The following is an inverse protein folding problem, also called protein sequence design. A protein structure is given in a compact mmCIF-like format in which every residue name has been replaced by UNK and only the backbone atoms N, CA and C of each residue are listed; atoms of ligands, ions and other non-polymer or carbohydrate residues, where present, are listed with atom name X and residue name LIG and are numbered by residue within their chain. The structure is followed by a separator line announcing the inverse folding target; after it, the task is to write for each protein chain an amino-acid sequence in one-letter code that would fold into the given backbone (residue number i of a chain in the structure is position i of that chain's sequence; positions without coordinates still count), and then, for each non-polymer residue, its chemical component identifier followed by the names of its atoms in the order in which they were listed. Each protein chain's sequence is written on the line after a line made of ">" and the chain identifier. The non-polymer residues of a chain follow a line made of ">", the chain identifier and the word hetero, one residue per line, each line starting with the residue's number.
data_IF_779277680791
#
_entry.id   IF_779277680791
#
_cell.length_a   1.000
_cell.length_b   1.000
_cell.length_c   1.000
_cell.angle_alpha   90.00
_cell.angle_beta   90.00
_cell.angle_gamma   90.00
#
_symmetry.space_group_name_H-M   'P 1'
#
loop_
_entity.id
_entity.type
_entity.pdbx_description
1 polymer ?
#
# COMPACT_ATOMS: atom_id res chain seq x y z
N UNK A 1 -1.59 10.40 -16.76
CA UNK A 1 -2.31 9.05 -16.83
C UNK A 1 -1.41 8.25 -15.34
N UNK A 2 -1.31 7.66 -14.62
CA UNK A 2 -1.28 6.91 -13.49
C UNK A 2 -1.59 5.33 -13.81
N UNK A 3 -0.17 4.61 -13.39
CA UNK A 3 -0.13 2.95 -13.35
C UNK A 3 -0.81 2.52 -12.07
N UNK A 4 -1.70 1.41 -12.07
CA UNK A 4 -2.55 0.98 -11.18
C UNK A 4 -2.44 -0.61 -11.57
N UNK A 5 -1.74 -1.18 -10.10
CA UNK A 5 -1.72 -2.29 -10.11
C UNK A 5 -2.91 -3.30 -10.07
N UNK A 6 -3.80 -3.06 -9.08
CA UNK A 6 -5.06 -3.85 -8.75
C UNK A 6 -6.05 -2.95 -8.44
N UNK A 7 -7.27 -3.12 -8.76
CA UNK A 7 -8.62 -1.96 -8.23
C UNK A 7 -9.64 -3.48 -7.52
N UNK A 8 -9.01 -3.76 -5.90
CA UNK A 8 -9.60 -4.51 -4.62
C UNK A 8 -10.90 -3.77 -4.58
N UNK A 9 -12.13 -4.70 -5.07
CA UNK A 9 -13.54 -4.77 -4.73
C UNK A 9 -13.84 -4.98 -3.40
N UNK A 10 -14.65 -4.83 -2.75
CA UNK A 10 -15.31 -5.31 -1.35
C UNK A 10 -14.35 -5.58 -0.27
N UNK A 11 -13.38 -4.06 -0.10
CA UNK A 11 -12.54 -4.15 0.95
C UNK A 11 -12.95 -3.50 2.58
N UNK A 12 -13.16 -4.14 3.04
CA UNK A 12 -13.75 -4.11 4.46
C UNK A 12 -12.59 -3.51 5.92
N UNK A 13 -11.30 -3.63 5.22
CA UNK A 13 -10.18 -3.08 6.47
C UNK A 13 -9.51 -1.94 6.32
N UNK A 14 -10.36 -0.85 4.58
CA UNK A 14 -9.32 0.02 4.21
C UNK A 14 -10.35 1.65 4.56
N UNK A 15 -10.72 1.29 5.86
CA UNK A 15 -11.51 2.62 6.44
C UNK A 15 -12.64 2.07 6.95
N UNK A 16 -13.75 2.87 6.66
CA UNK A 16 -15.31 2.91 7.07
C UNK A 16 -15.80 2.35 6.11
N UNK A 17 -17.15 1.30 6.14
CA UNK A 17 -17.78 0.74 5.11
C UNK A 17 -17.52 -0.18 4.18
N UNK A 18 -18.00 -0.69 3.36
CA UNK A 18 -17.63 -1.29 2.02
C UNK A 18 -16.70 0.07 0.95
N UNK A 19 -15.78 -0.44 0.66
CA UNK A 19 -14.86 0.48 0.08
C UNK A 19 -14.25 -0.25 -1.22
N UNK A 20 -13.74 0.67 -2.33
CA UNK A 20 -13.11 -0.24 -3.56
C UNK A 20 -11.99 0.12 -2.95
N UNK A 21 -10.93 -0.37 -3.08
CA UNK A 21 -9.16 -0.13 -3.16
C UNK A 21 -8.39 0.16 -4.11
N UNK A 22 -8.09 0.84 -4.23
CA UNK A 22 -7.22 1.41 -6.35
C UNK A 22 -5.57 1.34 -5.36
N UNK A 23 -5.26 0.50 -5.58
CA UNK A 23 -3.45 0.38 -5.81
C UNK A 23 -2.76 1.11 -6.79
N UNK A 24 -2.31 1.53 -6.66
CA UNK A 24 -0.98 2.73 -7.46
C UNK A 24 -0.04 2.12 -7.43
N UNK A 25 0.97 2.08 -8.32
CA UNK A 25 2.12 1.74 -8.34
C UNK A 25 3.10 2.80 -8.63
N UNK A 26 4.23 2.55 -7.71
CA UNK A 26 5.29 3.71 -7.58
C UNK A 26 5.66 3.71 -6.30
N UNK A 27 6.72 3.53 -5.33
CA UNK A 27 6.54 3.54 -3.90
C UNK A 27 8.38 4.27 -3.58
N UNK A 28 8.09 5.47 -2.88
CA UNK A 28 9.59 5.75 -2.40
C UNK A 28 10.52 4.54 -1.23
N UNK A 29 9.46 4.07 -0.62
CA UNK A 29 10.19 2.92 0.28
C UNK A 29 10.11 1.84 0.17
N UNK A 30 11.32 0.75 1.02
CA UNK A 30 11.28 -0.27 0.87
C UNK A 30 11.47 -1.16 1.89
N UNK A 31 10.09 -1.06 2.13
CA UNK A 31 9.89 -1.84 3.25
C UNK A 31 10.18 -3.12 3.40
N UNK A 32 10.54 -3.70 4.50
CA UNK A 32 11.29 -5.54 4.30
C UNK A 32 9.64 -6.45 4.41
N UNK A 33 9.04 -5.81 5.07
CA UNK A 33 7.45 -6.86 4.77
C UNK A 33 6.62 -6.18 4.40
N UNK A 34 6.95 -5.98 2.74
CA UNK A 34 5.76 -4.94 1.99
C UNK A 34 5.00 -6.37 1.37
N UNK A 35 3.94 -6.12 1.51
CA UNK A 35 2.71 -6.85 1.09
C UNK A 35 2.49 -6.72 -0.55
N UNK A 36 3.10 -6.02 -1.09
CA UNK A 36 2.18 -5.37 -2.43
C UNK A 36 3.98 -5.01 -3.32
N UNK A 37 4.77 -5.66 -3.41
CA UNK A 37 6.13 -5.65 -4.08
C UNK A 37 5.79 -4.73 -5.66
N UNK A 38 5.13 -5.32 -6.07
CA UNK A 38 4.77 -5.07 -7.60
C UNK A 38 4.32 -3.73 -7.95
N UNK A 39 4.28 -2.94 -6.54
CA UNK A 39 4.17 -1.34 -6.49
C UNK A 39 5.22 -0.88 -6.44
N UNK A 40 6.32 -1.27 -5.93
CA UNK A 40 7.41 -0.44 -5.30
C UNK A 40 7.81 -0.15 -6.38
N UNK A 41 8.20 -0.52 -7.88
CA UNK A 41 8.82 0.31 -8.91
C UNK A 41 7.73 1.01 -9.74
N UNK A 42 8.45 1.80 -10.07
CA UNK A 42 7.65 2.94 -10.97
C UNK A 42 6.90 2.55 -12.35
N UNK A 43 7.52 1.85 -13.01
CA UNK A 43 7.43 0.93 -14.60
C UNK A 43 6.95 -0.15 -14.44
N UNK A 44 6.03 -0.12 -15.57
CA UNK A 44 5.27 -1.72 -15.94
C UNK A 44 6.40 -2.86 -15.50
N UNK A 45 5.64 -3.87 -14.84
CA UNK A 45 6.95 -5.16 -14.34
C UNK A 45 5.31 -6.17 -14.93
N UNK A 46 5.88 -7.65 -14.97
CA UNK A 46 5.77 -8.85 -15.44
C UNK A 46 5.86 -9.46 -14.25
N UNK A 47 4.76 -10.04 -13.96
CA UNK A 47 4.40 -11.18 -12.73
C UNK A 47 4.57 -12.83 -13.50
N UNK A 48 5.43 -13.59 -13.20
CA UNK A 48 5.27 -14.89 -13.88
C UNK A 48 5.15 -15.87 -12.61
N UNK A 49 3.98 -16.65 -12.54
CA UNK A 49 3.63 -17.96 -11.84
C UNK A 49 4.70 -18.96 -12.40
N UNK A 50 5.73 -18.93 -11.65
CA UNK A 50 6.69 -20.00 -12.27
C UNK A 50 6.54 -21.65 -11.89
N UNK A 51 5.85 -21.77 -11.07
CA UNK A 51 5.44 -22.92 -10.47
C UNK A 51 4.69 -23.84 -11.83
N UNK A 52 3.68 -23.41 -12.37
CA UNK A 52 3.24 -23.46 -13.36
C UNK A 52 4.07 -23.16 -15.01
N UNK A 53 5.00 -22.52 -14.96
CA UNK A 53 5.84 -22.60 -16.19
C UNK A 53 6.49 -23.73 -16.40
N UNK A 54 6.17 -24.54 -17.77
CA UNK A 54 6.49 -25.14 -18.61
C UNK A 54 8.03 -25.28 -19.41
N UNK A 55 8.64 -23.91 -19.56
CA UNK A 55 9.68 -23.38 -20.35
C UNK A 55 9.18 -24.26 -21.91
N UNK A 56 8.31 -23.44 -22.44
CA UNK A 56 7.98 -23.22 -23.85
C UNK A 56 8.71 -22.71 -24.77
N UNK A 57 9.31 -21.73 -24.09
CA UNK A 57 10.06 -20.66 -24.70
C UNK A 57 9.53 -19.77 -25.75
N UNK A 58 7.88 -19.52 -25.54
CA UNK A 58 7.27 -18.47 -26.75
C UNK A 58 7.79 -17.10 -26.03
N UNK A 59 7.69 -16.94 -24.56
CA UNK A 59 7.49 -15.70 -24.36
C UNK A 59 9.27 -15.17 -24.49
N UNK A 60 10.19 -16.11 -24.21
CA UNK A 60 11.27 -15.41 -24.72
C UNK A 60 11.33 -15.42 -26.55
N UNK A 61 10.77 -16.27 -27.27
CA UNK A 61 10.67 -15.80 -28.96
C UNK A 61 10.26 -14.73 -29.35
N UNK A 62 9.18 -14.25 -28.42
CA UNK A 62 8.26 -13.17 -28.50
C UNK A 62 8.96 -11.89 -28.14
N UNK A 63 9.59 -11.33 -27.21
CA UNK A 63 10.10 -10.44 -26.59
C UNK A 63 11.18 -9.53 -27.90
N UNK A 64 10.59 -8.23 -27.70
CA UNK A 64 11.27 -7.75 -28.44
C UNK A 64 12.56 -7.26 -28.38
N UNK A 65 12.79 -6.82 -26.68
CA UNK A 65 13.85 -6.54 -25.67
C UNK A 65 14.72 -7.75 -25.14
N UNK A 66 14.69 -8.94 -25.87
CA UNK A 66 15.28 -9.83 -25.00
C UNK A 66 15.48 -9.96 -24.12
N UNK A 67 14.50 -9.54 -22.64
CA UNK A 67 14.29 -9.64 -21.41
C UNK A 67 13.86 -10.83 -21.05
N UNK A 68 13.51 -11.68 -21.93
CA UNK A 68 13.14 -13.08 -21.01
C UNK A 68 14.45 -13.94 -21.82
N UNK A 69 14.60 -15.07 -20.75
CA UNK A 69 15.24 -16.49 -21.12
C UNK A 69 14.72 -17.47 -20.23
N UNK A 70 15.23 -18.41 -21.15
CA UNK A 70 14.69 -19.93 -20.21
C UNK A 70 15.82 -20.54 -19.49
N UNK A 71 15.89 -20.65 -18.53
CA UNK A 71 16.76 -21.20 -16.87
C UNK A 71 16.00 -22.00 -16.14
N UNK A 72 16.88 -23.12 -16.25
CA UNK A 72 16.34 -24.43 -15.70
C UNK A 72 15.05 -25.09 -16.05
N UNK A 73 14.13 -24.93 -17.37
CA UNK A 73 13.62 -25.23 -17.69
C UNK A 73 11.95 -24.01 -16.98
N UNK A 74 12.23 -22.81 -17.02
CA UNK A 74 11.38 -21.60 -16.45
C UNK A 74 11.92 -20.69 -17.09
N UNK A 75 10.89 -19.85 -17.31
CA UNK A 75 11.25 -18.55 -17.92
C UNK A 75 11.73 -17.85 -16.96
N UNK A 76 12.73 -16.69 -17.29
CA UNK A 76 13.19 -15.34 -16.09
C UNK A 76 13.19 -14.31 -16.77
N UNK A 77 12.62 -13.32 -16.35
CA UNK A 77 12.84 -11.79 -16.94
C UNK A 77 13.73 -11.22 -15.84
N UNK A 78 14.81 -10.63 -17.15
CA UNK A 78 15.72 -9.16 -17.10
C UNK A 78 14.91 -8.13 -16.98
N UNK A 79 14.68 -7.62 -15.84
CA UNK A 79 14.41 -6.36 -15.63
C UNK A 79 14.93 -5.18 -15.73
N UNK A 80 15.73 -5.36 -16.29
CA UNK A 80 16.92 -4.29 -16.53
C UNK A 80 16.25 -3.80 -18.16
N UNK A 81 16.37 -5.18 -18.58
CA UNK A 81 15.90 -4.88 -20.53
C UNK A 81 14.42 -4.94 -20.44
N UNK A 82 14.02 -5.37 -19.54
CA UNK A 82 11.91 -5.09 -19.56
C UNK A 82 11.46 -4.08 -19.86
N UNK A 83 10.82 -3.65 -20.52
CA UNK A 83 9.53 -2.37 -20.43
C UNK A 83 8.31 -2.83 -20.17
N UNK A 84 7.92 -3.96 -20.17
CA UNK A 84 6.50 -4.28 -19.39
C UNK A 84 5.39 -4.45 -20.37
N UNK A 85 5.63 -4.34 -22.04
CA UNK A 85 4.73 -3.86 -23.08
C UNK A 85 4.08 -5.24 -23.04
N UNK A 86 4.34 -6.61 -22.40
CA UNK A 86 3.07 -7.43 -22.32
C UNK A 86 3.17 -8.41 -23.48
N UNK A 87 3.95 -8.15 -24.75
CA UNK A 87 3.95 -9.30 -25.53
C UNK A 87 4.15 -10.69 -25.05
N UNK A 88 5.03 -10.86 -23.82
CA UNK A 88 4.94 -12.50 -23.37
C UNK A 88 3.80 -12.83 -22.70
N UNK A 89 3.26 -12.05 -22.10
CA UNK A 89 1.85 -12.40 -21.86
C UNK A 89 0.58 -12.70 -22.56
N UNK A 90 0.77 -12.08 -23.55
CA UNK A 90 -0.04 -12.52 -25.15
C UNK A 90 0.18 -13.59 -25.66
N UNK A 91 1.85 -14.06 -25.44
CA UNK A 91 2.09 -15.55 -26.08
C UNK A 91 2.36 -16.60 -25.36
N UNK A 92 1.66 -16.52 -23.66
CA UNK A 92 1.88 -17.67 -22.63
C UNK A 92 0.31 -18.15 -22.87
N UNK A 93 0.57 -19.61 -23.60
CA UNK A 93 -0.75 -20.18 -23.81
C UNK A 93 -1.13 -20.53 -22.19
N UNK A 94 -0.67 -20.96 -21.22
CA UNK A 94 -0.39 -21.38 -19.43
C UNK A 94 -1.36 -20.35 -19.36
N UNK A 95 -1.49 -18.78 -19.35
CA UNK A 95 -1.80 -17.66 -18.55
C UNK A 95 -1.23 -17.65 -17.23
N UNK A 96 0.21 -17.66 -16.86
CA UNK A 96 1.08 -17.74 -15.96
C UNK A 96 1.44 -16.20 -15.81
N UNK A 97 1.52 -15.43 -16.87
CA UNK A 97 2.20 -14.20 -16.76
C UNK A 97 0.75 -12.90 -17.06
N UNK A 98 0.96 -11.93 -16.33
CA UNK A 98 0.49 -10.53 -16.05
C UNK A 98 1.30 -9.34 -16.17
N UNK A 99 0.86 -8.22 -16.43
CA UNK A 99 1.52 -6.87 -16.25
C UNK A 99 1.24 -6.76 -14.87
N UNK A 100 1.70 -6.19 -14.07
CA UNK A 100 1.45 -5.24 -13.21
C UNK A 100 1.80 -3.96 -13.33
N UNK A 101 0.63 -2.87 -13.84
CA UNK A 101 0.81 -1.48 -14.04
C UNK A 101 -0.26 -1.30 -15.19
N UNK A 102 -1.27 -1.11 -15.30
CA UNK A 102 -2.24 -1.06 -15.98
C UNK A 102 -2.43 0.66 -16.50
N UNK A 103 -2.12 1.37 -17.39
CA UNK A 103 -3.18 2.86 -17.29
C UNK A 103 -3.99 3.22 -17.12
N UNK A 104 -4.74 4.30 -16.37
CA UNK A 104 -5.95 4.34 -16.21
C UNK A 104 -5.76 6.07 -16.68
N UNK A 105 -7.06 6.62 -17.47
CA UNK A 105 -7.12 7.95 -17.13
C UNK A 105 -7.97 8.40 -16.69
N UNK A 106 -8.03 9.40 -15.71
CA UNK A 106 -9.06 9.61 -14.40
C UNK A 106 -10.32 9.71 -15.11
N UNK A 107 -10.52 9.58 -16.11
CA UNK A 107 -12.28 9.10 -16.59
C UNK A 107 -12.41 8.12 -16.72
N UNK A 108 -11.61 6.75 -16.95
CA UNK A 108 -11.47 5.47 -17.22
C UNK A 108 -11.79 4.94 -15.44
N UNK A 109 -10.96 5.51 -14.62
CA UNK A 109 -10.91 4.83 -13.33
C UNK A 109 -12.19 5.61 -12.48
N UNK A 110 -12.69 6.36 -12.85
CA UNK A 110 -14.14 6.94 -12.35
C UNK A 110 -15.32 6.08 -12.93
N UNK A 111 -15.03 5.72 -14.22
CA UNK A 111 -15.94 4.03 -14.59
C UNK A 111 -15.86 3.25 -13.59
N UNK A 112 -14.82 2.98 -13.82
CA UNK A 112 -14.94 1.43 -12.90
C UNK A 112 -15.38 1.58 -11.30
N UNK A 113 -14.97 2.32 -11.02
CA UNK A 113 -15.47 2.69 -8.95
C UNK A 113 -16.72 3.03 -9.01
N UNK A 114 -16.79 3.84 -9.94
CA UNK A 114 -18.65 4.05 -10.16
C UNK A 114 -19.33 2.61 -10.26
N UNK A 115 -18.97 1.60 -10.59
CA UNK A 115 -19.68 0.09 -10.51
C UNK A 115 -20.00 -0.60 -9.35
N UNK A 116 -19.55 0.02 -8.28
CA UNK A 116 -19.40 -0.27 -6.97
C UNK A 116 -20.14 0.84 -6.01
N UNK A 117 -20.88 1.89 -6.39
CA UNK A 117 -21.71 2.77 -5.67
C UNK A 117 -22.16 2.70 -5.17
N UNK A 118 -23.84 1.26 -5.04
CA UNK A 118 -24.62 0.96 -4.34
C UNK A 118 -24.23 0.46 -2.96
N UNK A 119 -23.02 -0.21 -3.01
CA UNK A 119 -22.47 -0.73 -1.99
C UNK A 119 -21.63 0.21 -0.93
N UNK A 120 -21.09 1.44 -1.67
CA UNK A 120 -20.78 2.73 -0.97
C UNK A 120 -21.70 3.62 -0.36
N UNK A 121 -23.21 3.55 -0.74
CA UNK A 121 -24.30 4.33 -0.68
C UNK A 121 -24.70 3.51 0.45
N UNK A 122 -25.05 2.03 1.00
CA UNK A 122 -25.55 1.05 1.61
C UNK A 122 -24.54 1.13 2.85
N UNK A 123 -23.44 0.80 2.99
CA UNK A 123 -22.50 1.15 3.68
C UNK A 123 -21.58 2.28 4.66
N UNK A 124 -22.17 3.28 4.11
CA UNK A 124 -21.04 4.57 4.14
C UNK A 124 -20.08 4.33 3.99
N UNK A 125 -19.66 3.42 2.53
CA UNK A 125 -18.14 3.23 2.53
C UNK A 125 -17.76 4.37 1.09
N UNK A 126 -16.67 3.89 0.30
CA UNK A 126 -16.29 4.71 -0.89
C UNK A 126 -15.29 4.29 -1.53
N UNK A 127 -13.91 5.11 -1.77
CA UNK A 127 -13.01 4.50 -2.31
C UNK A 127 -11.60 5.00 -1.41
N UNK A 128 -10.65 3.73 -1.40
CA UNK A 128 -9.77 4.57 -1.07
C UNK A 128 -8.59 4.55 -1.82
N UNK A 129 -7.45 5.12 -1.89
CA UNK A 129 -6.19 5.20 -2.63
C UNK A 129 -5.09 5.07 -2.26
N UNK A 130 -4.52 3.87 -2.55
CA UNK A 130 -3.60 3.40 -2.21
C UNK A 130 -2.14 3.31 -2.50
N UNK A 131 -1.65 1.51 -2.27
CA UNK A 131 -0.78 0.88 -3.23
C UNK A 131 0.71 0.47 -3.16
N UNK A 132 1.37 1.43 -3.52
CA UNK A 132 2.65 2.16 -3.67
C UNK A 132 2.51 3.15 -2.49
N UNK A 133 2.77 4.41 -3.17
CA UNK A 133 2.91 5.67 -2.17
C UNK A 133 2.10 6.61 -3.15
N UNK A 134 0.43 6.25 -2.77
CA UNK A 134 -0.36 7.49 -3.58
C UNK A 134 -0.07 8.77 -3.82
N UNK A 135 0.51 9.31 -3.06
CA UNK A 135 1.05 10.44 -2.85
C UNK A 135 2.38 11.12 -3.40
N UNK A 136 2.99 10.47 -3.90
CA UNK A 136 3.79 10.31 -4.53
C UNK A 136 3.47 10.22 -6.33
N UNK A 137 2.66 9.95 -6.70
CA UNK A 137 1.91 9.90 -8.25
C UNK A 137 2.06 11.39 -8.85
N UNK A 138 1.14 11.37 -10.06
CA UNK A 138 1.29 12.79 -10.66
C UNK A 138 0.10 12.84 -10.09
N UNK A 139 -0.12 14.23 -9.19
CA UNK A 139 -0.28 15.43 -7.96
C UNK A 139 -1.98 15.73 -8.98
N UNK A 140 -1.42 16.43 -10.01
CA UNK A 140 -2.86 16.92 -10.89
C UNK A 140 -3.34 15.74 -11.32
N UNK A 141 -3.75 14.22 -11.47
CA UNK A 141 -4.11 13.12 -11.75
C UNK A 141 -4.77 12.83 -10.60
N UNK A 142 -3.88 12.86 -9.06
CA UNK A 142 -4.93 12.46 -7.89
C UNK A 142 -5.60 13.91 -7.41
N UNK A 143 -5.54 14.75 -7.15
CA UNK A 143 -6.40 15.91 -7.27
C UNK A 143 -7.68 15.83 -8.06
N UNK A 144 -7.59 15.99 -9.38
CA UNK A 144 -8.58 15.62 -9.97
C UNK A 144 -9.55 14.18 -9.82
N UNK A 145 -9.02 13.09 -9.69
CA UNK A 145 -9.64 12.30 -9.61
C UNK A 145 -10.23 12.35 -8.01
N UNK A 146 -9.78 12.76 -7.51
CA UNK A 146 -10.73 13.17 -5.66
C UNK A 146 -11.58 13.80 -6.10
N UNK A 147 -11.44 15.29 -6.57
CA UNK A 147 -12.52 15.74 -6.28
C UNK A 147 -13.81 15.93 -7.69
N UNK A 148 -13.07 14.72 -8.42
CA UNK A 148 -14.73 14.31 -9.15
C UNK A 148 -15.19 13.05 -8.05
N UNK A 149 -14.56 12.14 -7.38
CA UNK A 149 -14.99 11.49 -6.50
C UNK A 149 -15.85 11.98 -5.51
N UNK A 150 -15.59 13.34 -4.73
CA UNK A 150 -16.44 14.37 -3.56
C UNK A 150 -17.52 15.05 -4.00
N UNK A 151 -17.30 15.08 -5.54
CA UNK A 151 -18.34 15.86 -6.07
C UNK A 151 -19.55 14.94 -6.48
N UNK A 152 -19.63 13.60 -6.65
CA UNK A 152 -20.33 13.02 -6.88
C UNK A 152 -20.81 11.89 -5.79
N UNK A 153 -20.47 12.85 -4.24
CA UNK A 153 -21.06 12.40 -2.78
C UNK A 153 -19.81 11.26 -2.33
N UNK A 154 -18.91 10.56 -3.09
CA UNK A 154 -18.09 8.97 -3.12
C UNK A 154 -17.13 9.42 -1.70
N UNK A 155 -17.29 8.80 -0.50
CA UNK A 155 -16.33 9.23 0.00
C UNK A 155 -14.58 9.03 0.14
N UNK A 156 -13.81 9.70 -0.08
CA UNK A 156 -12.46 9.04 -0.18
C UNK A 156 -11.21 8.44 0.61
N UNK A 157 -11.02 7.76 0.82
CA UNK A 157 -9.69 7.60 2.16
C UNK A 157 -8.15 7.60 0.95
N UNK A 158 -7.54 8.11 2.05
CA UNK A 158 -5.72 8.23 1.60
C UNK A 158 -5.19 6.88 2.36
N UNK A 159 -4.67 6.24 1.92
CA UNK A 159 -3.59 5.18 2.50
C UNK A 159 -1.63 5.68 2.51
N UNK A 160 -1.44 5.95 3.49
CA UNK A 160 -0.24 6.89 2.76
C UNK A 160 0.69 6.47 4.00
N UNK A 161 2.42 6.68 3.38
CA UNK A 161 3.07 6.41 4.79
C UNK A 161 3.51 7.76 4.86
N UNK A 162 3.28 8.90 4.16
CA UNK A 162 3.55 10.18 5.09
C UNK A 162 5.22 10.77 4.34
N UNK A 163 5.61 10.07 3.96
CA UNK A 163 7.11 10.44 3.07
C UNK A 163 7.17 11.07 1.41
N UNK A 164 6.39 12.09 1.65
CA UNK A 164 6.16 12.98 0.49
C UNK A 164 6.33 14.47 1.28
N UNK A 165 6.04 15.55 0.07
CA UNK A 165 6.14 17.00 0.20
C UNK A 165 4.76 16.89 0.75
N UNK A 166 4.75 17.75 2.01
CA UNK A 166 3.78 18.53 2.74
C UNK A 166 2.29 18.92 1.39
N UNK A 167 3.23 19.70 0.79
CA UNK A 167 2.15 20.25 -0.13
C UNK A 167 1.63 19.45 -1.02
N UNK A 168 1.52 18.09 -1.21
CA UNK A 168 0.59 17.28 -2.03
C UNK A 168 -0.64 16.83 -0.86
N UNK A 169 -0.17 16.93 0.34
CA UNK A 169 -1.54 16.73 1.42
C UNK A 169 -2.23 17.64 1.03
N UNK A 170 -2.18 19.03 1.08
CA UNK A 170 -2.52 20.43 1.02
C UNK A 170 -3.62 20.59 -0.27
N UNK A 171 -2.89 20.19 -1.33
CA UNK A 171 -3.60 20.30 -2.33
C UNK A 171 -5.40 19.46 -2.50
N UNK A 172 -4.86 18.25 -1.78
CA UNK A 172 -6.10 17.06 -1.94
C UNK A 172 -7.22 17.05 -0.26
N UNK A 173 -6.22 17.62 0.75
CA UNK A 173 -7.30 17.66 2.17
C UNK A 173 -8.33 17.94 2.28
N UNK A 174 -9.25 19.06 1.02
CA UNK A 174 -10.55 19.35 0.84
C UNK A 174 -11.53 18.26 0.30
N UNK A 175 -10.95 17.40 0.27
CA UNK A 175 -11.61 16.08 -0.58
C UNK A 175 -11.52 14.85 -0.09
N UNK A 176 -10.78 14.73 1.27
CA UNK A 176 -10.52 13.45 1.60
C UNK A 176 -11.45 13.56 2.86
N UNK A 177 -11.92 12.19 3.18
CA UNK A 177 -12.28 11.98 4.39
C UNK A 177 -11.81 11.23 5.89
N UNK A 178 -11.11 10.60 5.01
CA UNK A 178 -9.86 10.02 6.14
C UNK A 178 -8.57 10.02 5.53
N UNK A 179 -7.65 9.85 6.48
CA UNK A 179 -5.82 9.51 6.19
C UNK A 179 -5.79 8.51 6.76
N UNK A 180 -5.55 7.37 6.11
CA UNK A 180 -5.10 5.97 7.25
C UNK A 180 -3.73 5.96 7.27
N UNK A 181 -3.10 6.07 7.86
CA UNK A 181 -1.68 7.03 8.02
C UNK A 181 -0.60 6.21 8.88
N UNK A 182 0.33 5.54 8.14
CA UNK A 182 1.18 4.93 8.43
C UNK A 182 2.25 4.56 9.49
N UNK A 183 2.39 4.85 10.97
CA UNK A 183 3.68 4.67 11.54
C UNK A 183 4.28 3.67 11.92
N UNK A 184 5.39 3.32 10.93
CA UNK A 184 6.20 2.17 10.80
C UNK A 184 7.07 1.59 11.95
N UNK A 185 7.60 2.69 12.48
CA UNK A 185 8.82 2.93 13.69
C UNK A 185 8.74 4.08 13.95
N UNK A 186 8.85 4.26 15.23
CA UNK A 186 9.55 5.39 16.02
C UNK A 186 10.92 5.69 16.18
N UNK A 187 12.12 4.76 16.51
CA UNK A 187 13.30 4.74 16.34
C UNK A 187 13.62 5.18 14.74
N UNK A 188 14.37 5.89 14.58
CA UNK A 188 14.20 6.58 13.06
C UNK A 188 15.85 5.46 12.69
N UNK A 189 16.55 4.32 13.31
CA UNK A 189 17.61 4.06 12.94
C UNK A 189 16.76 2.09 12.70
N UNK A 190 16.16 1.71 13.63
CA UNK A 190 14.98 0.70 13.32
C UNK A 190 14.10 0.93 11.94
N UNK A 191 13.48 2.30 11.86
CA UNK A 191 13.01 3.12 10.64
C UNK A 191 14.06 2.73 9.15
N UNK A 192 15.21 3.38 8.84
CA UNK A 192 15.78 3.58 8.31
C UNK A 192 16.24 1.69 7.92
N UNK A 193 16.90 0.51 8.83
CA UNK A 193 16.68 -0.63 8.86
C UNK A 193 15.87 -1.23 7.88
N UNK A 194 14.75 -1.27 8.28
CA UNK A 194 13.67 -2.06 8.05
C UNK A 194 12.70 -1.21 6.83
N UNK A 195 12.73 -0.35 6.60
CA UNK A 195 11.85 0.63 5.66
C UNK A 195 12.55 1.47 4.35
N UNK A 196 13.76 1.86 4.83
CA UNK A 196 14.57 1.93 3.64
C UNK A 196 14.64 3.56 3.58
N UNK A 197 14.20 4.75 4.70
CA UNK A 197 13.91 5.99 4.89
C UNK A 197 14.16 6.27 6.52
N UNK A 198 14.55 7.38 6.59
CA UNK A 198 14.11 8.47 8.19
C UNK A 198 12.88 8.56 7.77
N UNK A 199 12.44 8.67 9.55
CA UNK A 199 10.44 9.01 9.69
C UNK A 199 10.50 10.40 10.19
N UNK A 200 11.64 11.12 9.72
CA UNK A 200 11.44 12.71 10.28
C UNK A 200 10.13 12.93 9.41
N UNK A 201 10.47 13.35 8.06
CA UNK A 201 9.07 14.06 7.32
C UNK A 201 7.98 12.90 7.57
N UNK A 202 8.04 11.98 8.00
CA UNK A 202 6.63 11.39 8.09
C UNK A 202 6.10 12.00 9.26
N UNK A 203 6.78 11.96 10.36
CA UNK A 203 6.64 12.75 11.58
C UNK A 203 6.13 14.09 11.29
N UNK A 204 6.47 15.09 11.23
CA UNK A 204 6.27 16.11 10.69
C UNK A 204 5.16 16.03 9.71
N UNK A 205 4.69 15.56 8.68
CA UNK A 205 3.39 15.66 7.94
C UNK A 205 2.33 15.51 8.62
N UNK A 206 2.77 14.35 9.81
CA UNK A 206 1.17 13.87 10.24
C UNK A 206 0.82 15.18 11.70
N UNK A 207 2.38 15.85 12.47
CA UNK A 207 1.57 16.73 12.71
C UNK A 207 0.89 18.00 12.13
N UNK A 208 1.98 18.63 10.88
CA UNK A 208 1.21 19.27 10.04
C UNK A 208 -0.68 18.75 9.92
N UNK A 209 -0.87 17.91 9.36
CA UNK A 209 -1.98 17.37 8.45
C UNK A 209 -3.04 17.46 10.10
N UNK A 210 -2.34 16.68 10.47
CA UNK A 210 -3.01 16.81 12.37
C UNK A 210 -3.73 18.40 12.73
N UNK A 211 -2.96 19.50 12.60
CA UNK A 211 -2.95 20.73 12.86
C UNK A 211 -4.27 21.67 12.02
N UNK A 212 -4.14 20.89 10.46
CA UNK A 212 -5.01 21.34 9.55
C UNK A 212 -6.50 20.65 9.60
N UNK A 213 -6.67 19.83 10.63
CA UNK A 213 -7.77 19.45 10.87
C UNK A 213 -8.13 17.71 10.29
N UNK A 214 -7.48 17.21 9.32
CA UNK A 214 -7.71 15.98 8.69
C UNK A 214 -8.12 15.01 9.94
N UNK A 215 -8.68 14.58 9.22
CA UNK A 215 -9.37 13.26 10.25
C UNK A 215 -8.55 12.02 10.08
N UNK A 216 -7.52 11.66 10.93
CA UNK A 216 -6.59 10.25 10.65
C UNK A 216 -7.01 9.09 11.33
N UNK A 217 -6.86 8.09 11.22
CA UNK A 217 -6.63 6.69 11.27
C UNK A 217 -5.46 6.75 11.29
N UNK A 218 -4.74 6.13 12.65
CA UNK A 218 -3.22 5.69 12.77
C UNK A 218 -3.15 3.91 12.70
N UNK A 219 -2.10 3.94 11.74
CA UNK A 219 -1.67 2.26 10.86
C UNK A 219 -0.69 1.85 12.00
N UNK A 220 -0.64 1.15 12.22
CA UNK A 220 0.92 0.28 12.59
C UNK A 220 1.25 -1.38 12.32
N UNK A 221 1.87 -1.19 11.33
CA UNK A 221 2.39 -2.61 11.18
C UNK A 221 3.16 -3.17 12.07
N UNK A 222 2.48 -4.43 13.01
CA UNK A 222 3.25 -4.65 14.00
C UNK A 222 3.45 -6.35 13.82
N UNK A 223 5.40 -6.17 14.16
CA UNK A 223 6.18 -7.56 13.44
C UNK A 223 6.88 -8.09 14.76
N UNK A 224 6.17 -9.09 14.83
CA UNK A 224 7.51 -9.36 16.05
C UNK A 224 9.06 -9.45 15.80
N UNK A 225 9.64 -9.19 16.79
CA UNK A 225 10.90 -8.70 16.60
C UNK A 225 11.83 -7.43 15.70
N UNK A 226 10.43 -6.34 15.80
CA UNK A 226 10.85 -5.65 14.95
C UNK A 226 9.98 -4.42 15.60
N UNK A 227 8.75 -4.07 15.93
CA UNK A 227 7.92 -3.25 16.57
C UNK A 227 7.05 -3.73 17.42
N UNK A 228 7.03 -5.06 17.48
CA UNK A 228 5.71 -5.88 18.23
C UNK A 228 6.25 -5.72 20.28
N UNK A 229 6.78 -4.87 20.20
CA UNK A 229 7.31 -4.68 22.11
C UNK A 229 6.16 -3.32 22.70
N UNK A 230 6.15 -3.26 24.25
CA UNK A 230 5.79 -2.05 24.71
C UNK A 230 6.40 -0.95 24.92
N UNK A 231 7.77 -1.65 24.50
CA UNK A 231 8.74 -0.04 24.22
C UNK A 231 8.39 0.92 22.64
N UNK A 232 8.32 -0.10 21.40
CA UNK A 232 8.05 0.74 21.11
C UNK A 232 6.43 1.50 20.79
N UNK A 233 5.79 0.50 21.63
CA UNK A 233 3.94 0.99 21.57
C UNK A 233 3.84 2.24 22.15
N UNK A 234 4.80 2.46 23.44
CA UNK A 234 4.66 3.47 24.38
C UNK A 234 5.57 4.39 24.09
N UNK A 235 6.45 4.54 22.88
CA UNK A 235 6.93 5.60 22.25
C UNK A 235 6.27 5.98 21.13
N UNK A 236 4.97 5.22 20.57
CA UNK A 236 4.16 6.57 19.16
C UNK A 236 3.32 6.77 20.88
N UNK A 237 2.62 6.41 21.44
CA UNK A 237 1.64 6.47 22.65
C UNK A 237 1.72 7.99 23.05
N UNK A 238 3.31 7.97 23.25
CA UNK A 238 4.33 9.49 24.18
C UNK A 238 4.19 10.60 23.27
N UNK A 239 4.39 10.16 21.85
CA UNK A 239 4.87 11.14 20.59
C UNK A 239 3.79 11.80 20.19
N UNK A 240 2.50 10.84 19.82
CA UNK A 240 1.38 11.41 19.61
C UNK A 240 0.99 12.27 20.67
N UNK A 241 0.44 11.90 22.20
CA UNK A 241 -0.03 12.21 23.11
C UNK A 241 0.74 14.11 23.28
N UNK A 242 2.56 13.68 23.18
CA UNK A 242 3.13 14.82 23.48
C UNK A 242 2.64 16.33 22.38
N UNK A 243 2.56 15.98 21.14
CA UNK A 243 2.35 16.34 19.94
C UNK A 243 0.91 17.27 19.58
N UNK A 244 0.28 16.26 20.46
CA UNK A 244 -1.37 16.75 20.37
C UNK A 244 -1.69 16.07 19.23
N UNK A 245 -1.53 14.96 18.82
CA UNK A 245 -2.21 15.00 17.01
C UNK A 245 -3.35 13.87 17.56
N UNK A 246 -4.58 14.56 16.70
CA UNK A 246 -5.72 14.44 16.86
C UNK A 246 -5.99 13.44 16.37
N UNK A 247 -6.19 12.01 16.97
CA UNK A 247 -6.39 10.76 16.23
C UNK A 247 -7.99 10.17 16.65
N UNK A 248 -8.21 10.30 15.29
CA UNK A 248 -9.77 9.58 15.48
C UNK A 248 -10.10 7.60 15.68
N UNK A 249 -8.63 7.30 14.86
CA UNK A 249 -9.01 5.60 15.19
C UNK A 249 -7.29 5.38 15.17
N UNK A 250 -7.32 4.02 16.39
CA UNK A 250 -5.41 2.94 16.16
C UNK A 250 -5.86 1.82 15.59
N UNK A 251 -5.02 1.57 14.63
CA UNK A 251 -5.25 0.25 13.84
C UNK A 251 -3.84 -0.66 14.15
N UNK A 252 -3.39 -1.65 14.94
CA UNK A 252 -2.50 -2.29 14.79
C UNK A 252 -2.33 -3.51 14.21
N UNK A 253 -2.01 -3.25 12.72
CA UNK A 253 -2.10 -4.16 12.11
C UNK A 253 -1.23 -5.32 12.09
N UNK A 254 -1.56 -6.20 12.07
CA UNK A 254 -0.53 -7.57 12.87
C UNK A 254 0.24 -8.52 11.67
N UNK A 255 1.48 -8.35 11.79
CA UNK A 255 1.58 -9.03 10.03
C UNK A 255 1.45 -10.45 10.03
N UNK A 256 1.45 -10.75 8.85
CA UNK A 256 1.15 -11.94 7.94
C UNK A 256 2.22 -11.74 6.36
N UNK A 257 1.91 -13.37 6.26
CA UNK A 257 2.83 -13.55 5.15
C UNK A 257 2.24 -13.92 3.53
N UNK A 258 1.11 -13.17 3.73
CA UNK A 258 0.14 -13.58 2.50
C UNK A 258 1.24 -12.56 0.89
N UNK A 259 1.37 -11.91 1.63
CA UNK A 259 2.36 -11.26 0.96
C UNK A 259 3.85 -12.08 -0.62
N UNK A 260 4.14 -12.90 0.31
CA UNK A 260 5.42 -13.81 0.01
C UNK A 260 5.22 -14.38 -1.70
N UNK A 261 4.05 -14.97 -2.14
CA UNK A 261 4.31 -15.22 -3.67
C UNK A 261 4.09 -14.49 -4.41
N UNK A 262 4.16 -12.66 -4.35
CA UNK A 262 3.79 -11.75 -5.03
C UNK A 262 5.75 -11.02 -5.29
N UNK A 263 6.34 -11.94 -4.23
CA UNK A 263 7.46 -11.84 -4.61
C UNK A 263 8.36 -12.71 -4.95
N UNK A 264 7.85 -13.88 -4.92
CA UNK A 264 8.55 -15.22 -5.85
C UNK A 264 7.73 -15.23 -7.60
N UNK A 265 6.83 -14.24 -7.61
CA UNK A 265 6.16 -14.27 -8.92
C UNK A 265 6.97 -12.69 -9.90
N UNK A 266 7.71 -11.91 -8.86
CA UNK A 266 8.38 -11.26 -9.49
C UNK A 266 10.10 -11.33 -9.99
N UNK A 267 10.09 -12.49 -9.03
CA UNK A 267 11.55 -13.57 -9.02
C UNK A 267 12.65 -12.49 -8.22
N UNK A 268 12.01 -12.28 -7.38
CA UNK A 268 12.61 -11.24 -6.12
C UNK A 268 12.78 -12.06 -4.90
N UNK A 269 13.52 -12.10 -3.94
CA UNK A 269 14.07 -12.19 -2.94
C UNK A 269 12.87 -11.56 -1.65
N UNK A 270 12.25 -12.12 -0.58
CA UNK A 270 11.67 -11.89 0.46
C UNK A 270 12.37 -12.00 1.37
N UNK A 271 12.66 -10.63 2.39
CA UNK A 271 13.16 -10.96 3.73
C UNK A 271 12.55 -10.79 4.74
N UNK A 272 10.80 -10.55 3.99
CA UNK A 272 9.83 -10.84 5.07
C UNK A 272 9.73 -12.17 6.09
N UNK A 273 10.22 -12.92 5.06
CA UNK A 273 10.34 -14.54 5.24
C UNK A 273 10.68 -14.72 7.01
N UNK A 274 11.64 -13.92 7.41
CA UNK A 274 12.22 -14.44 8.61
C UNK A 274 11.33 -13.26 9.70
N UNK A 275 9.90 -12.71 9.52
CA UNK A 275 9.13 -12.40 10.29
C UNK A 275 8.59 -13.19 10.76
N UNK A 276 8.06 -13.04 12.50
CA UNK A 276 7.29 -13.65 13.32
C UNK A 276 5.83 -12.96 13.28
N UNK A 277 4.69 -13.67 13.20
CA UNK A 277 3.59 -13.12 13.64
C UNK A 277 3.18 -12.94 15.10
N UNK A 278 2.90 -11.62 15.19
CA UNK A 278 2.50 -11.79 16.95
C UNK A 278 1.59 -12.34 17.29
N UNK A 279 1.67 -13.04 18.67
CA UNK A 279 0.58 -13.78 19.01
C UNK A 279 -0.61 -12.88 19.36
N UNK A 280 -2.01 -13.53 19.42
CA UNK A 280 -2.98 -12.74 19.35
C UNK A 280 -3.10 -12.42 20.85
N UNK A 281 -2.53 -13.55 21.61
CA UNK A 281 -2.35 -12.07 23.44
C UNK A 281 -1.57 -10.74 23.40
N UNK A 282 -0.17 -11.18 22.79
CA UNK A 282 0.52 -9.86 22.55
C UNK A 282 -0.39 -8.32 21.48
N UNK A 283 -1.08 -8.95 20.77
CA UNK A 283 -1.70 -8.24 19.88
C UNK A 283 -2.51 -7.34 20.99
N UNK A 284 -3.38 -8.20 21.90
CA UNK A 284 -4.40 -7.27 22.78
C UNK A 284 -3.93 -6.37 24.16
N UNK A 285 -2.59 -7.21 24.26
CA UNK A 285 -1.53 -6.58 25.37
C UNK A 285 -1.38 -4.79 24.46
N UNK A 286 -0.86 -5.53 23.71
CA UNK A 286 -0.35 -4.04 22.58
C UNK A 286 -1.49 -2.63 22.48
N UNK A 287 -2.13 -3.57 22.30
CA UNK A 287 -3.74 -2.29 22.30
C UNK A 287 -4.43 -2.02 23.25
N UNK A 288 -4.11 -2.64 24.72
CA UNK A 288 -4.68 -1.85 25.75
C UNK A 288 -3.61 -0.98 26.11
N UNK A 289 -2.46 -1.03 25.94
CA UNK A 289 -1.63 0.51 26.33
C UNK A 289 -2.16 1.85 25.41
N UNK A 290 -2.63 1.25 24.21
CA UNK A 290 -3.64 2.72 23.85
C UNK A 290 -4.57 3.21 23.95
N UNK A 291 -5.73 1.87 24.52
CA UNK A 291 -6.86 1.98 25.05
C UNK A 291 -6.61 3.17 26.75
N UNK A 292 -5.85 2.53 27.56
CA UNK A 292 -5.54 3.35 28.91
C UNK A 292 -4.78 4.39 28.75
N UNK A 293 -3.88 4.69 27.44
CA UNK A 293 -3.54 6.07 27.34
C UNK A 293 -4.49 6.88 26.77
N UNK A 294 -5.79 6.46 26.72
CA UNK A 294 -7.19 7.03 26.07
C UNK A 294 -7.23 7.44 24.74
N UNK A 295 -6.61 6.36 24.16
CA UNK A 295 -7.36 6.47 22.75
C UNK A 295 -9.08 5.65 22.59
N UNK A 296 -9.69 6.51 22.06
CA UNK A 296 -11.16 5.82 21.99
C UNK A 296 -11.35 4.21 21.35
N UNK A 297 -10.49 4.49 20.15
CA UNK A 297 -11.09 3.38 19.59
C UNK A 297 -9.55 3.20 18.67
N UNK A 298 -9.64 1.86 19.36
CA UNK A 298 -8.26 0.49 19.13
C UNK A 298 -8.69 -0.39 18.62
N UNK A 299 -8.28 -0.76 17.73
CA UNK A 299 -8.29 -2.13 16.92
C UNK A 299 -7.11 -3.14 16.39
N UNK A 300 -7.39 -4.05 16.40
CA UNK A 300 -6.86 -5.31 15.74
C UNK A 300 -7.36 -5.50 13.98
N UNK A 301 -6.24 -5.36 13.72
CA UNK A 301 -6.48 -5.03 12.23
C UNK A 301 -6.95 -3.88 11.23
N UNK A 302 -7.25 -4.17 10.21
CA UNK A 302 -7.80 -2.74 9.54
C UNK A 302 -9.07 -2.50 9.45
#
# INVERSE_FOLDING_TARGET
>A
MCLVTNIQKYSIHDGDGIRTTVFFKGCPLRCAWCHNPETQKWKRQILTNQEKCTGCMECERVCPNGAVRIENGKAVTDYEKCTGCGECVTACLLNIREVAGKEYTVKELLKELKKDEMFYEESGGGVTLSGGEVMCMDMDYIEELVKQLHRQGITVNIDTSGYVPYENFKRILPYIDTFLYDIKAMDNEVHKKWVGTENTIILENLKKLSADGARIYIRIPTIEGVNADEESMKAVIKWLTDEKIKVAQVNLLPYHNTGSSKYSRLECTYDGEAFLVPSDEKMKQLSSLFTEAGFLKVKIGG
#
